data_IF_105708717506
#
_entry.id   IF_105708717506
#
_cell.length_a   1.000
_cell.length_b   1.000
_cell.length_c   1.000
_cell.angle_alpha   90.00
_cell.angle_beta   90.00
_cell.angle_gamma   90.00
#
_symmetry.space_group_name_H-M   'P 1'
#
loop_
_entity.id
_entity.type
_entity.pdbx_description
1 polymer ?
#
# COMPACT_ATOMS: atom_id res chain seq x y z
N UNK A 1 -2.50 -31.58 6.56
CA UNK A 1 -3.40 -30.59 7.69
C UNK A 1 -3.00 -29.18 7.02
N UNK A 2 -3.84 -27.88 7.35
CA UNK A 2 -3.39 -26.73 7.21
C UNK A 2 -3.02 -26.17 8.03
N UNK A 3 -1.88 -25.62 7.85
CA UNK A 3 -0.87 -25.12 9.17
C UNK A 3 -1.12 -23.51 8.70
N UNK A 4 -0.95 -22.51 9.41
CA UNK A 4 -1.36 -21.24 9.56
C UNK A 4 0.09 -20.48 10.49
N UNK A 5 1.06 -19.84 10.35
CA UNK A 5 1.76 -18.76 11.26
C UNK A 5 2.47 -17.71 10.48
N UNK A 6 2.97 -17.02 11.09
CA UNK A 6 3.75 -15.92 10.46
C UNK A 6 4.92 -16.87 9.94
N UNK A 7 5.76 -16.37 8.75
CA UNK A 7 6.61 -16.57 7.64
C UNK A 7 7.87 -15.86 8.41
N UNK A 8 8.65 -17.12 8.42
CA UNK A 8 10.23 -17.06 8.37
C UNK A 8 10.84 -15.78 7.86
N UNK A 9 12.02 -15.26 7.89
CA UNK A 9 12.87 -14.94 7.03
C UNK A 9 13.48 -15.68 5.97
N UNK A 10 13.79 -16.99 6.05
CA UNK A 10 14.21 -18.12 4.91
C UNK A 10 13.20 -18.08 3.66
N UNK A 11 11.83 -17.78 3.98
CA UNK A 11 10.27 -18.21 3.84
C UNK A 11 10.26 -17.17 2.93
N UNK A 12 10.44 -16.15 2.90
CA UNK A 12 9.97 -14.41 2.49
C UNK A 12 9.99 -14.52 1.14
N UNK A 13 10.59 -15.43 0.08
CA UNK A 13 11.06 -15.27 -1.23
C UNK A 13 9.77 -16.71 -1.75
N UNK A 14 9.77 -17.04 -0.98
CA UNK A 14 8.93 -18.01 -1.31
C UNK A 14 7.23 -18.11 -1.02
N UNK A 15 7.07 -16.89 -0.24
CA UNK A 15 5.90 -16.20 0.03
C UNK A 15 5.94 -15.24 -0.78
N UNK A 16 6.33 -14.37 -1.50
CA UNK A 16 5.98 -13.32 -2.18
C UNK A 16 6.01 -14.00 -3.34
N UNK A 17 6.80 -15.40 -3.44
CA UNK A 17 6.49 -15.56 -5.13
C UNK A 17 4.75 -16.81 -5.06
N UNK A 18 4.39 -17.45 -4.21
CA UNK A 18 3.24 -17.80 -3.83
C UNK A 18 2.05 -16.73 -3.81
N UNK A 19 2.42 -15.34 -3.11
CA UNK A 19 1.21 -14.27 -3.59
C UNK A 19 1.29 -13.74 -4.83
N UNK A 20 2.51 -13.42 -5.76
CA UNK A 20 2.31 -13.09 -7.24
C UNK A 20 1.50 -13.98 -7.95
N UNK A 21 1.58 -15.05 -7.77
CA UNK A 21 1.52 -16.15 -8.44
C UNK A 21 -0.03 -16.61 -8.18
N UNK A 22 -0.97 -15.95 -7.05
CA UNK A 22 -2.11 -16.27 -6.91
C UNK A 22 -2.98 -14.84 -6.76
N UNK A 23 -2.21 -13.74 -7.74
CA UNK A 23 -2.57 -12.65 -8.38
C UNK A 23 -2.51 -12.58 -10.15
N UNK A 24 -2.03 -14.27 -10.47
CA UNK A 24 -1.86 -14.09 -11.98
C UNK A 24 -0.39 -13.75 -12.38
N UNK A 25 0.39 -13.32 -11.71
CA UNK A 25 1.91 -12.82 -11.98
C UNK A 25 3.13 -13.57 -11.81
N UNK A 26 4.21 -13.40 -12.42
CA UNK A 26 5.54 -13.61 -11.35
C UNK A 26 6.13 -12.84 -10.97
N UNK A 27 6.59 -13.21 -9.61
CA UNK A 27 7.66 -12.31 -9.20
C UNK A 27 8.36 -11.64 -10.04
N UNK A 28 8.38 -10.07 -10.20
CA UNK A 28 9.14 -9.51 -10.92
C UNK A 28 10.21 -8.65 -10.30
N UNK A 29 9.87 -8.85 -9.15
CA UNK A 29 10.47 -7.74 -8.36
C UNK A 29 11.65 -8.32 -7.25
N UNK A 30 13.02 -7.91 -7.43
CA UNK A 30 14.02 -8.64 -6.19
C UNK A 30 13.28 -8.78 -4.90
N UNK A 31 13.21 -9.77 -4.31
CA UNK A 31 12.98 -9.99 -2.73
C UNK A 31 13.35 -9.22 -1.75
N UNK A 32 15.22 -8.85 -1.69
CA UNK A 32 15.63 -8.08 -0.71
C UNK A 32 14.88 -6.42 -1.09
N UNK A 33 14.64 -6.34 -2.41
CA UNK A 33 14.09 -4.71 -2.58
C UNK A 33 12.69 -4.62 -2.25
N UNK A 34 11.74 -5.73 -1.96
CA UNK A 34 10.65 -5.81 -1.25
C UNK A 34 10.67 -5.72 0.02
N UNK A 35 11.74 -6.50 0.67
CA UNK A 35 11.53 -6.94 1.85
C UNK A 35 11.29 -5.55 2.80
N UNK A 36 11.72 -4.49 3.04
CA UNK A 36 11.66 -3.32 4.21
C UNK A 36 10.07 -2.60 3.87
N UNK A 37 9.37 -3.58 2.96
CA UNK A 37 7.97 -2.75 3.16
C UNK A 37 7.36 -4.09 4.06
N UNK A 38 8.01 -5.44 4.12
CA UNK A 38 7.12 -6.19 4.96
C UNK A 38 7.51 -6.00 6.53
N UNK A 39 6.83 -6.05 7.47
CA UNK A 39 6.97 -7.06 9.34
C UNK A 39 6.47 -8.26 8.60
N UNK A 40 7.82 -8.82 9.10
CA UNK A 40 7.51 -10.50 8.83
C UNK A 40 6.55 -11.10 10.37
N UNK A 41 6.72 -10.16 11.30
CA UNK A 41 5.61 -11.20 12.18
C UNK A 41 4.21 -10.35 12.13
N UNK A 42 3.71 -9.83 11.33
CA UNK A 42 2.72 -9.43 10.28
C UNK A 42 2.81 -9.98 8.93
N UNK A 43 3.10 -11.29 8.48
CA UNK A 43 3.02 -11.48 7.62
C UNK A 43 2.78 -12.99 7.53
N UNK A 44 1.66 -13.93 7.53
CA UNK A 44 1.08 -14.93 7.74
C UNK A 44 1.35 -15.58 6.34
N UNK A 45 1.54 -16.79 6.54
CA UNK A 45 1.47 -18.06 5.61
C UNK A 45 0.38 -19.13 5.95
N UNK A 46 -0.01 -19.52 5.26
CA UNK A 46 -0.89 -21.18 4.96
C UNK A 46 -0.29 -22.17 4.29
N UNK A 47 0.58 -23.25 4.74
CA UNK A 47 0.93 -23.98 4.33
C UNK A 47 0.39 -25.44 4.26
N UNK A 48 0.48 -26.14 3.07
CA UNK A 48 0.08 -27.79 2.90
C UNK A 48 1.04 -28.80 2.69
N UNK A 49 1.73 -29.33 3.50
CA UNK A 49 2.98 -29.64 3.71
C UNK A 49 4.14 -28.61 3.19
N UNK A 50 5.40 -28.80 2.24
CA UNK A 50 6.30 -27.86 2.09
C UNK A 50 5.87 -26.30 1.15
N UNK A 51 4.16 -26.36 0.74
CA UNK A 51 3.90 -25.81 0.13
C UNK A 51 3.28 -24.38 0.62
N UNK A 52 3.41 -22.97 0.32
CA UNK A 52 2.33 -21.74 0.88
C UNK A 52 1.10 -21.97 -0.33
N UNK A 53 -0.02 -22.01 0.36
CA UNK A 53 -1.13 -22.24 -0.63
C UNK A 53 -1.85 -21.30 -0.09
N UNK A 54 -1.88 -19.88 0.70
CA UNK A 54 -2.48 -18.98 1.45
C UNK A 54 -1.42 -17.58 1.55
N UNK A 55 -1.64 -16.48 1.92
CA UNK A 55 -0.64 -15.40 2.74
C UNK A 55 -1.90 -14.04 2.53
N UNK A 56 -1.36 -13.21 3.53
CA UNK A 56 -1.81 -12.34 4.17
C UNK A 56 -0.95 -11.30 4.78
N UNK A 57 -0.74 -9.83 4.64
CA UNK A 57 0.21 -9.07 5.22
C UNK A 57 -0.49 -8.27 5.99
N UNK A 58 -0.43 -7.58 6.97
CA UNK A 58 -0.33 -6.13 7.41
C UNK A 58 0.82 -5.55 7.44
N UNK A 59 0.44 -3.72 7.76
CA UNK A 59 1.03 -2.98 7.17
C UNK A 59 0.87 -2.31 8.93
N UNK A 60 1.71 -1.97 10.16
CA UNK A 60 1.64 -0.56 10.78
C UNK A 60 1.44 0.65 10.77
N UNK A 61 0.50 0.97 10.10
CA UNK A 61 0.30 2.72 9.57
C UNK A 61 -0.70 3.70 9.86
N UNK A 62 0.23 4.69 10.07
CA UNK A 62 -0.92 5.85 10.96
C UNK A 62 -1.71 6.55 10.00
N UNK A 63 -2.87 6.76 10.13
CA UNK A 63 -4.14 6.96 9.50
C UNK A 63 -4.77 8.54 10.13
N UNK A 64 -4.63 9.33 9.26
CA UNK A 64 -5.58 10.64 9.37
C UNK A 64 -7.04 9.81 9.80
N UNK A 65 -8.02 10.36 10.42
CA UNK A 65 -8.99 10.26 10.76
C UNK A 65 -9.40 11.41 11.12
N UNK A 66 -11.10 12.03 12.11
CA UNK A 66 -11.85 12.96 12.09
C UNK A 66 -10.99 13.59 12.99
N UNK A 67 -10.90 14.30 13.53
CA UNK A 67 -10.28 15.21 14.84
C UNK A 67 -8.84 14.68 15.39
N UNK A 68 -8.21 14.03 14.03
CA UNK A 68 -6.56 13.79 14.32
C UNK A 68 -6.10 12.63 13.84
N UNK A 69 -5.18 11.21 14.49
CA UNK A 69 -4.67 10.14 13.35
C UNK A 69 -4.94 8.78 14.37
N UNK A 70 -5.15 8.09 14.09
CA UNK A 70 -5.09 6.51 14.38
C UNK A 70 -3.81 5.37 14.32
N UNK A 71 -3.54 5.17 14.80
CA UNK A 71 -3.05 3.36 14.55
C UNK A 71 -3.84 2.29 13.60
N UNK A 72 -3.57 2.11 12.38
CA UNK A 72 -4.53 1.01 11.89
C UNK A 72 -3.39 0.37 10.98
N UNK A 73 -4.20 -1.25 11.06
CA UNK A 73 -3.68 -2.15 10.35
C UNK A 73 -4.06 -2.09 8.78
N UNK A 74 -3.09 -1.73 7.99
CA UNK A 74 -3.19 -1.60 6.57
C UNK A 74 -3.11 -2.85 6.22
N UNK A 75 -4.17 -4.03 5.46
CA UNK A 75 -4.22 -5.09 5.48
C UNK A 75 -3.96 -5.05 4.13
N UNK A 76 -2.86 -6.02 3.46
CA UNK A 76 -2.26 -6.22 2.30
C UNK A 76 -2.24 -7.47 1.56
N UNK A 77 -1.93 -7.55 0.88
CA UNK A 77 -1.10 -9.34 -0.55
C UNK A 77 -1.85 -10.23 0.70
N UNK A 78 -3.87 -10.23 0.66
CA UNK A 78 -4.39 -10.98 1.06
C UNK A 78 -4.63 -11.92 -0.84
N UNK A 79 -4.22 -13.06 -0.49
CA UNK A 79 -4.02 -14.36 -1.90
C UNK A 79 -4.10 -15.81 -1.33
N UNK A 80 -5.28 -16.55 -1.90
CA UNK A 80 -5.37 -18.18 -1.69
C UNK A 80 -4.63 -18.68 -3.38
N UNK A 81 -4.19 -19.67 -3.10
CA UNK A 81 -3.43 -20.57 -4.51
C UNK A 81 -4.90 -20.82 -4.97
N UNK A 82 -5.54 -20.65 -6.72
CA UNK A 82 -6.54 -21.30 -7.02
C UNK A 82 -6.47 -22.60 -6.93
N UNK A 83 -5.59 -23.50 -6.30
CA UNK A 83 -6.04 -25.23 -6.13
C UNK A 83 -6.61 -25.28 -4.79
N UNK A 84 -6.32 -24.66 -3.90
CA UNK A 84 -7.08 -24.20 -2.50
C UNK A 84 -8.05 -22.89 -2.16
N UNK A 85 -9.10 -22.90 -3.44
CA UNK A 85 -10.13 -22.13 -3.03
C UNK A 85 -10.92 -22.94 -2.55
N UNK A 86 -12.06 -22.08 -1.81
CA UNK A 86 -13.52 -23.27 -1.55
C UNK A 86 -13.57 -23.74 -0.59
N UNK A 87 -11.92 -23.92 -0.04
CA UNK A 87 -11.66 -24.81 1.40
C UNK A 87 -11.78 -24.18 2.55
N UNK A 88 -11.97 -23.06 2.63
CA UNK A 88 -12.21 -22.22 3.71
C UNK A 88 -10.72 -21.40 4.21
N UNK A 89 -9.68 -21.52 3.26
CA UNK A 89 -8.22 -20.80 3.73
C UNK A 89 -8.47 -19.67 3.68
N UNK A 90 -8.73 -18.29 3.35
CA UNK A 90 -9.30 -17.24 3.29
C UNK A 90 -10.49 -16.85 5.20
N UNK A 91 -11.05 -17.57 5.08
CA UNK A 91 -11.86 -17.19 6.09
C UNK A 91 -10.97 -17.60 7.42
N UNK A 92 -9.94 -18.67 7.72
CA UNK A 92 -9.49 -18.74 8.31
C UNK A 92 -8.27 -18.02 8.73
N UNK A 93 -7.80 -17.11 7.53
CA UNK A 93 -6.89 -16.38 7.65
C UNK A 93 -7.06 -15.14 8.17
N UNK A 94 -8.71 -14.92 7.18
CA UNK A 94 -8.76 -13.11 7.92
C UNK A 94 -9.93 -13.39 9.28
N UNK A 95 -9.70 -14.67 10.07
CA UNK A 95 -10.33 -14.27 11.07
C UNK A 95 -8.81 -14.09 11.79
N UNK A 96 -8.17 -14.84 11.77
CA UNK A 96 -6.53 -15.29 12.81
C UNK A 96 -6.01 -13.63 12.48
N UNK A 97 -5.72 -13.15 11.50
CA UNK A 97 -5.80 -11.11 11.15
C UNK A 97 -6.17 -10.89 11.81
N UNK A 98 -7.50 -10.57 12.08
CA UNK A 98 -8.55 -9.46 12.90
C UNK A 98 -8.10 -9.69 14.52
N UNK A 99 -7.81 -11.19 14.94
CA UNK A 99 -7.72 -11.36 16.13
C UNK A 99 -6.19 -10.75 16.40
N UNK A 100 -5.39 -11.02 16.05
CA UNK A 100 -3.96 -10.52 15.50
C UNK A 100 -3.47 -9.21 15.88
N UNK A 101 -4.36 -8.65 15.17
CA UNK A 101 -4.47 -6.81 15.06
C UNK A 101 -5.05 -6.32 16.28
N UNK A 102 -6.16 -7.23 16.55
CA UNK A 102 -7.17 -7.25 18.36
C UNK A 102 -5.70 -6.91 19.38
N UNK A 103 -5.35 -8.06 19.04
CA UNK A 103 -4.35 -8.66 20.30
C UNK A 103 -3.14 -7.20 20.66
N UNK A 104 -2.82 -7.06 19.07
CA UNK A 104 -1.44 -6.09 18.85
C UNK A 104 -2.45 -4.33 19.41
N UNK A 105 -3.51 -4.40 20.00
CA UNK A 105 -3.95 -2.60 20.89
C UNK A 105 -4.64 -2.08 19.31
N UNK A 106 -4.45 -2.58 18.32
CA UNK A 106 -4.70 -2.07 16.90
C UNK A 106 -6.34 -1.69 16.74
N UNK A 107 -6.55 -0.28 16.60
CA UNK A 107 -8.12 0.12 16.82
C UNK A 107 -9.14 0.00 15.64
N UNK A 108 -8.46 -0.27 14.57
CA UNK A 108 -9.15 -0.28 13.02
C UNK A 108 -8.25 -1.39 12.39
N UNK A 109 -8.78 -1.61 11.59
CA UNK A 109 -8.15 -2.58 10.32
C UNK A 109 -9.01 -1.96 8.67
N UNK A 110 -7.73 -1.45 7.99
CA UNK A 110 -8.34 -1.06 6.31
C UNK A 110 -7.66 -1.91 5.33
N UNK A 111 -8.26 -1.87 4.32
CA UNK A 111 -7.67 -2.42 3.14
C UNK A 111 -8.77 -2.07 1.96
N UNK A 112 -7.56 -1.83 1.11
CA UNK A 112 -8.18 -2.03 -0.62
C UNK A 112 -8.86 -3.15 -0.89
N UNK A 113 -10.06 -2.98 -1.16
CA UNK A 113 -10.86 -4.58 -1.94
C UNK A 113 -11.01 -4.41 -3.17
N UNK A 114 -10.30 -5.65 -3.66
CA UNK A 114 -10.59 -5.69 -5.23
C UNK A 114 -12.11 -6.24 -5.67
N UNK A 115 -12.42 -7.13 -4.26
CA UNK A 115 -14.10 -7.84 -4.71
C UNK A 115 -15.27 -7.39 -3.03
N UNK A 116 -15.82 -6.18 -2.84
CA UNK A 116 -16.23 -5.30 -1.79
C UNK A 116 -17.24 -6.50 -1.39
N UNK A 117 -17.71 -7.57 -1.93
CA UNK A 117 -18.77 -8.68 -1.18
C UNK A 117 -17.35 -9.79 -0.21
N UNK A 118 -16.29 -10.03 -0.21
CA UNK A 118 -15.47 -10.65 0.18
C UNK A 118 -15.32 -10.06 1.91
N UNK A 119 -15.08 -8.77 1.93
CA UNK A 119 -14.64 -8.36 3.16
C UNK A 119 -15.71 -8.08 4.20
N UNK A 120 -17.19 -7.60 3.70
CA UNK A 120 -18.30 -7.36 4.69
C UNK A 120 -18.16 -8.19 5.65
N UNK A 121 -17.98 -9.65 4.87
CA UNK A 121 -18.08 -10.53 6.03
C UNK A 121 -17.50 -10.88 7.40
N UNK A 122 -16.47 -10.26 7.32
CA UNK A 122 -15.13 -9.96 8.36
C UNK A 122 -15.38 -8.90 9.28
N UNK A 123 -16.42 -8.02 8.98
CA UNK A 123 -16.56 -6.80 9.92
C UNK A 123 -15.95 -5.47 8.88
N UNK A 124 -15.33 -6.03 7.37
CA UNK A 124 -14.82 -4.28 7.01
C UNK A 124 -16.20 -3.68 6.43
N UNK A 125 -16.23 -2.24 6.49
CA UNK A 125 -16.81 -1.57 5.59
C UNK A 125 -16.79 -0.70 4.65
N UNK A 126 -17.34 -0.05 3.66
CA UNK A 126 -17.12 0.92 3.27
C UNK A 126 -16.07 2.39 3.50
N UNK A 127 -14.99 2.48 3.72
CA UNK A 127 -14.62 4.03 4.74
C UNK A 127 -14.11 5.00 3.47
N UNK A 128 -13.76 4.57 2.21
CA UNK A 128 -13.62 6.03 1.50
C UNK A 128 -14.30 5.67 -0.24
N UNK A 129 -14.39 6.76 -1.01
CA UNK A 129 -14.64 6.06 -2.21
C UNK A 129 -13.39 6.89 -3.33
N UNK A 130 -13.45 6.11 -4.49
CA UNK A 130 -12.01 6.26 -5.12
C UNK A 130 -12.44 6.75 -6.58
N UNK A 131 -12.50 8.09 -6.98
CA UNK A 131 -12.90 8.32 -8.43
C UNK A 131 -11.54 9.15 -9.15
N UNK A 132 -11.76 8.71 -10.36
CA UNK A 132 -10.54 8.65 -10.97
C UNK A 132 -11.15 9.89 -12.63
N UNK A 133 -10.76 11.46 -12.31
CA UNK A 133 -11.13 12.46 -13.43
C UNK A 133 -9.87 12.13 -14.22
N UNK A 134 -10.76 12.45 -15.85
CA UNK A 134 -9.63 12.86 -17.04
C UNK A 134 -10.53 14.01 -17.35
N UNK A 135 -9.48 15.09 -17.49
CA UNK A 135 -9.47 16.60 -18.35
C UNK A 135 -9.22 16.59 -19.39
N UNK A 136 -9.58 16.39 -20.67
CA UNK A 136 -8.97 17.12 -21.90
C UNK A 136 -8.05 18.41 -21.72
N UNK A 137 -6.93 18.28 -22.25
CA UNK A 137 -6.29 19.90 -22.21
C UNK A 137 -6.74 20.97 -22.92
N UNK A 138 -7.47 20.63 -23.72
CA UNK A 138 -8.41 21.49 -24.41
C UNK A 138 -9.37 22.13 -23.86
N UNK A 139 -10.00 21.88 -22.73
CA UNK A 139 -11.06 22.24 -21.78
C UNK A 139 -10.55 22.29 -20.22
N UNK A 140 -9.36 22.50 -19.93
CA UNK A 140 -8.62 23.15 -18.49
C UNK A 140 -8.28 24.30 -18.25
N UNK A 141 -8.93 24.70 -19.06
CA UNK A 141 -9.02 26.53 -18.89
C UNK A 141 -9.70 26.62 -17.63
N UNK A 142 -8.94 27.78 -17.14
CA UNK A 142 -9.77 28.52 -15.31
C UNK A 142 -10.93 28.77 -15.76
N UNK A 143 -11.78 28.59 -14.78
CA UNK A 143 -12.79 29.42 -14.66
C UNK A 143 -13.16 30.41 -14.28
N UNK A 144 -11.72 31.13 -13.43
CA UNK A 144 -11.64 32.61 -13.21
C UNK A 144 -10.41 32.96 -13.72
N UNK A 145 -9.85 34.25 -13.57
CA UNK A 145 -8.65 34.46 -13.56
C UNK A 145 -7.87 34.08 -12.73
N UNK A 146 -6.46 33.30 -13.04
CA UNK A 146 -5.64 32.61 -11.81
C UNK A 146 -4.28 33.39 -12.39
N UNK A 147 -3.66 33.97 -11.10
CA UNK A 147 -2.49 34.58 -10.64
C UNK A 147 -1.22 33.46 -9.96
N UNK A 148 -0.51 32.86 -10.66
CA UNK A 148 0.33 31.83 -10.10
C UNK A 148 1.49 32.59 -9.14
N UNK A 149 1.58 32.31 -8.20
CA UNK A 149 2.27 33.41 -6.83
C UNK A 149 3.38 32.43 -6.56
N UNK A 150 3.86 31.44 -7.60
CA UNK A 150 5.17 30.59 -6.83
C UNK A 150 5.52 29.43 -8.07
N UNK A 151 6.70 29.37 -8.03
CA UNK A 151 7.27 28.71 -9.04
C UNK A 151 6.84 27.19 -9.08
N UNK A 152 6.87 26.52 -9.91
CA UNK A 152 6.99 25.04 -10.51
C UNK A 152 8.02 24.67 -11.19
N UNK A 153 8.82 23.76 -10.20
CA UNK A 153 10.08 23.18 -10.87
C UNK A 153 10.29 21.70 -10.96
N UNK A 154 11.04 21.19 -11.99
CA UNK A 154 11.02 19.24 -11.54
C UNK A 154 12.00 19.61 -10.27
N UNK A 155 11.73 18.41 -9.70
CA UNK A 155 12.67 17.91 -8.66
C UNK A 155 13.02 16.87 -9.25
N UNK A 156 14.89 16.42 -8.54
CA UNK A 156 15.68 15.40 -8.84
C UNK A 156 14.82 14.00 -7.90
N UNK A 157 14.88 13.12 -8.24
CA UNK A 157 14.21 11.86 -7.73
C UNK A 157 15.05 11.74 -6.53
N UNK A 158 16.06 11.77 -6.82
CA UNK A 158 17.05 11.68 -5.23
C UNK A 158 16.42 12.50 -3.95
N UNK A 159 16.22 13.79 -4.54
CA UNK A 159 15.84 15.13 -3.45
C UNK A 159 14.39 14.60 -2.71
N UNK A 160 13.50 13.68 -3.75
CA UNK A 160 12.18 13.51 -3.15
C UNK A 160 11.72 12.78 -1.39
N UNK A 161 13.60 12.33 -1.28
CA UNK A 161 13.08 11.71 -0.17
C UNK A 161 13.73 12.90 1.13
N UNK A 162 13.97 13.88 0.90
CA UNK A 162 14.45 15.06 1.74
C UNK A 162 13.40 15.84 2.34
N UNK A 163 12.24 16.21 0.80
CA UNK A 163 11.23 17.41 0.93
C UNK A 163 9.91 17.03 0.74
N UNK A 164 9.69 16.12 0.12
CA UNK A 164 8.10 15.57 -0.14
C UNK A 164 7.24 14.79 0.56
N UNK A 165 7.95 14.25 1.97
CA UNK A 165 7.85 13.48 3.35
C UNK A 165 6.82 14.32 4.04
N UNK A 166 7.37 15.85 4.41
CA UNK A 166 6.99 16.78 4.97
C UNK A 166 5.76 17.57 4.15
N UNK A 167 5.73 17.78 3.22
CA UNK A 167 4.57 18.16 1.72
C UNK A 167 3.60 16.96 2.48
N UNK A 168 3.73 15.57 2.25
CA UNK A 168 2.81 14.81 2.28
C UNK A 168 1.87 14.79 3.65
N UNK A 169 3.03 14.77 4.84
CA UNK A 169 2.23 14.72 5.71
C UNK A 169 1.86 15.90 5.90
N UNK A 170 1.99 17.56 5.70
CA UNK A 170 1.45 18.52 5.70
C UNK A 170 -0.26 18.96 5.07
N UNK A 171 -0.04 17.95 3.91
CA UNK A 171 -1.04 18.40 2.80
C UNK A 171 -2.13 17.13 3.17
N UNK A 172 -1.68 16.14 4.26
CA UNK A 172 -2.99 15.10 4.05
C UNK A 172 -3.14 14.96 5.78
N UNK A 173 -2.52 15.52 6.77
CA UNK A 173 -3.02 15.52 8.45
C UNK A 173 -3.93 15.44 8.70
N UNK A 174 -4.92 16.24 7.98
CA UNK A 174 -6.24 16.75 8.03
C UNK A 174 -6.98 16.15 7.38
N UNK A 175 -6.90 15.54 6.44
CA UNK A 175 -7.69 14.46 5.21
C UNK A 175 -7.94 13.16 5.89
N UNK A 176 -8.97 12.64 6.41
CA UNK A 176 -9.70 11.59 7.05
C UNK A 176 -9.11 10.25 5.48
N UNK A 177 -8.76 9.24 6.18
CA UNK A 177 -8.56 8.58 5.49
C UNK A 177 -7.21 8.37 4.82
N UNK A 178 -6.38 8.83 4.99
CA UNK A 178 -5.22 9.03 4.15
C UNK A 178 -3.94 8.27 5.25
N UNK A 179 -3.38 7.60 4.50
CA UNK A 179 -2.28 7.12 5.31
C UNK A 179 -1.19 7.46 5.16
N UNK A 180 -0.14 7.82 6.14
CA UNK A 180 0.90 8.47 5.99
C UNK A 180 2.06 7.54 5.62
N UNK A 181 3.32 8.02 4.84
CA UNK A 181 3.68 7.08 3.89
C UNK A 181 5.21 7.02 5.23
N UNK A 182 5.80 5.34 5.06
CA UNK A 182 6.78 5.59 5.68
C UNK A 182 8.12 5.42 4.74
N UNK A 183 9.32 6.08 4.70
CA UNK A 183 10.27 6.82 4.23
C UNK A 183 10.59 5.74 3.20
N UNK A 184 10.80 4.62 3.30
CA UNK A 184 11.17 3.14 2.72
C UNK A 184 10.31 3.71 1.31
N UNK A 185 9.04 3.92 1.38
CA UNK A 185 8.15 4.33 -0.17
C UNK A 185 8.80 5.48 -1.47
N UNK A 186 9.33 6.35 -0.28
CA UNK A 186 10.06 7.76 -0.79
C UNK A 186 11.57 7.19 -1.78
N UNK A 187 12.19 5.87 -0.75
CA UNK A 187 13.77 5.66 -1.47
C UNK A 187 13.48 4.81 -2.72
N UNK A 188 12.41 4.05 -2.61
CA UNK A 188 11.44 3.08 -3.12
C UNK A 188 11.46 4.36 -5.15
N UNK A 189 10.50 4.97 -4.72
CA UNK A 189 10.31 5.80 -5.87
C UNK A 189 11.53 6.56 -6.06
N UNK A 190 11.97 6.96 -5.44
CA UNK A 190 13.66 7.99 -5.81
C UNK A 190 14.48 7.11 -6.57
N UNK A 191 14.25 6.16 -6.55
CA UNK A 191 15.37 4.81 -7.27
C UNK A 191 14.75 3.78 -8.35
N UNK A 192 13.26 4.50 -8.47
CA UNK A 192 12.40 3.76 -9.91
C UNK A 192 13.27 4.03 -11.12
N UNK A 193 13.44 3.14 -12.19
CA UNK A 193 14.10 3.57 -13.26
C UNK A 193 12.90 4.32 -14.45
N UNK A 194 13.68 5.46 -14.79
CA UNK A 194 13.22 6.35 -15.51
C UNK A 194 12.41 5.71 -16.50
N UNK A 195 13.09 4.29 -16.88
CA UNK A 195 12.21 3.88 -18.45
C UNK A 195 12.70 2.15 -18.07
N UNK A 196 11.46 1.53 -18.07
CA UNK A 196 11.54 -0.17 -18.34
C UNK A 196 10.71 -0.78 -19.36
N UNK A 197 11.41 -1.60 -20.02
CA UNK A 197 11.05 -2.33 -21.57
C UNK A 197 9.37 -2.66 -20.94
N UNK A 198 8.37 -2.29 -21.97
CA UNK A 198 7.42 -2.27 -21.85
C UNK A 198 6.61 -1.95 -20.83
N UNK A 199 6.87 -1.48 -19.79
CA UNK A 199 6.59 -1.06 -17.96
C UNK A 199 6.07 0.75 -18.08
N UNK A 200 5.39 0.77 -17.03
CA UNK A 200 5.28 2.00 -17.10
C UNK A 200 7.46 2.69 -16.38
N UNK A 201 7.78 3.48 -16.84
CA UNK A 201 8.84 4.76 -16.61
C UNK A 201 8.68 5.16 -14.81
N UNK A 202 10.03 5.54 -14.19
CA UNK A 202 9.87 6.37 -12.89
C UNK A 202 8.87 7.50 -13.71
N UNK A 203 8.79 7.76 -12.22
CA UNK A 203 7.94 9.50 -11.99
C UNK A 203 8.96 10.53 -12.66
N UNK A 204 8.29 11.74 -13.24
CA UNK A 204 8.79 12.54 -13.30
C UNK A 204 8.36 13.95 -11.63
N UNK A 205 8.99 13.98 -11.14
CA UNK A 205 8.54 14.72 -9.59
C UNK A 205 8.67 16.37 -10.17
N UNK A 206 7.51 17.19 -9.59
CA UNK A 206 7.62 18.74 -9.65
C UNK A 206 7.21 19.05 -8.44
N UNK A 207 7.49 20.23 -7.58
CA UNK A 207 7.53 21.20 -6.47
C UNK A 207 6.72 22.19 -6.82
N UNK A 208 5.95 22.93 -5.79
CA UNK A 208 5.45 24.22 -6.07
C UNK A 208 6.03 24.78 -4.73
N UNK A 209 6.52 26.26 -5.06
CA UNK A 209 7.73 26.73 -4.21
C UNK A 209 6.71 28.45 -4.33
N UNK A 210 6.51 28.95 -3.00
CA UNK A 210 5.86 30.06 -2.72
C UNK A 210 6.91 30.79 -1.33
N UNK A 211 7.15 31.60 -1.12
CA UNK A 211 7.82 31.75 -0.34
C UNK A 211 8.74 31.68 0.29
N UNK A 212 9.37 30.86 -0.33
CA UNK A 212 10.57 29.63 -0.45
C UNK A 212 10.43 28.31 0.67
N UNK A 213 9.13 28.26 0.65
CA UNK A 213 8.70 26.85 1.49
C UNK A 213 8.12 26.01 0.01
N UNK A 214 8.45 25.06 -0.06
CA UNK A 214 7.61 23.72 -0.89
C UNK A 214 6.52 23.36 -0.77
N UNK A 215 5.85 23.38 -1.19
CA UNK A 215 4.36 22.37 -1.27
C UNK A 215 4.38 21.75 -2.59
#
# INVERSE_FOLDING_TARGET
MLEMRTITPDEFEHWTRAESRAHGNRLNDDPERLRPFFDLDRSIAVFDGDNIVGGAHSHRVEMAVPGGSAVTAGVANVAVQPTHTRRGVMTRMMRHQIHDVHERGEPMAALFATESVIYGRFGYGVGSLYERWTIDCQYNAYAQPYENRGLISFVDPADIVRDLPDVFRRSTEERPGVFQRPLHHWEWDAQSPEHTQGGSGGLFYAAYTDGGIID
#
